data_IF_266775510617
#
_entry.id   IF_266775510617
#
_cell.length_a   1.000
_cell.length_b   1.000
_cell.length_c   1.000
_cell.angle_alpha   90.00
_cell.angle_beta   90.00
_cell.angle_gamma   90.00
#
_symmetry.space_group_name_H-M   'P 1'
#
loop_
_entity.id
_entity.type
_entity.pdbx_description
1 polymer ?
#
# COMPACT_ATOMS: atom_id res chain seq x y z
N UNK A 1 -30.70 13.36 -26.65
CA UNK A 1 -29.49 13.87 -26.40
C UNK A 1 -29.42 14.28 -24.84
N UNK A 2 -29.21 13.30 -24.68
CA UNK A 2 -29.37 13.55 -22.73
C UNK A 2 -27.35 13.71 -22.51
N UNK A 3 -27.11 14.68 -22.28
CA UNK A 3 -25.98 15.19 -21.61
C UNK A 3 -25.40 14.48 -20.34
N UNK A 4 -24.74 13.62 -20.69
CA UNK A 4 -24.22 12.75 -19.18
C UNK A 4 -23.36 13.43 -18.71
N UNK A 5 -23.86 14.17 -17.77
CA UNK A 5 -23.24 15.55 -16.70
C UNK A 5 -22.77 14.24 -15.31
N UNK A 6 -21.92 13.42 -15.80
CA UNK A 6 -21.24 12.73 -14.28
C UNK A 6 -21.31 14.08 -12.83
N UNK A 7 -21.83 13.43 -12.53
CA UNK A 7 -21.93 13.86 -10.80
C UNK A 7 -20.50 14.11 -9.88
N UNK A 8 -20.10 15.28 -9.97
CA UNK A 8 -19.01 15.54 -9.22
C UNK A 8 -18.58 15.42 -7.50
N UNK A 9 -19.67 14.64 -7.13
CA UNK A 9 -19.57 14.02 -6.07
C UNK A 9 -19.26 12.28 -5.88
N UNK A 10 -19.56 12.07 -6.75
CA UNK A 10 -18.93 10.55 -7.50
C UNK A 10 -17.98 10.30 -7.73
N UNK A 11 -16.95 11.19 -8.06
CA UNK A 11 -15.31 11.35 -8.53
C UNK A 11 -14.71 11.20 -6.47
N UNK A 12 -15.74 12.03 -5.65
CA UNK A 12 -14.62 12.18 -4.25
C UNK A 12 -14.62 10.57 -3.32
N UNK A 13 -15.88 9.93 -3.63
CA UNK A 13 -15.35 9.13 -3.08
C UNK A 13 -14.82 7.35 -3.64
N UNK A 14 -14.17 7.89 -5.10
CA UNK A 14 -13.19 6.98 -6.04
C UNK A 14 -11.76 7.59 -5.20
N UNK A 15 -11.35 8.68 -4.73
CA UNK A 15 -10.02 9.06 -4.22
C UNK A 15 -9.61 9.30 -3.35
N UNK A 16 -10.45 8.19 -2.35
CA UNK A 16 -9.56 8.09 -0.83
C UNK A 16 -9.07 6.62 -1.34
N UNK A 17 -7.78 6.82 -2.06
CA UNK A 17 -7.20 5.63 -1.38
C UNK A 17 -7.59 4.90 -0.43
N UNK A 18 -8.40 4.08 0.25
CA UNK A 18 -9.05 4.24 1.43
C UNK A 18 -7.63 3.67 2.95
N UNK A 19 -6.90 4.51 3.20
CA UNK A 19 -6.10 4.40 4.51
C UNK A 19 -6.61 4.79 5.68
N UNK A 20 -8.11 4.74 5.41
CA UNK A 20 -8.77 4.53 6.93
C UNK A 20 -8.45 3.26 7.71
N UNK A 21 -8.20 3.16 8.55
CA UNK A 21 -8.19 1.79 9.17
C UNK A 21 -9.18 1.48 9.71
N UNK A 22 -9.88 0.49 8.94
CA UNK A 22 -11.11 -0.16 9.11
C UNK A 22 -10.71 -0.78 10.61
N UNK A 23 -11.52 -0.43 11.29
CA UNK A 23 -11.91 -1.01 12.35
C UNK A 23 -11.81 -2.19 12.60
N UNK A 24 -10.57 -3.08 12.83
CA UNK A 24 -10.41 -4.32 12.55
C UNK A 24 -10.72 -5.04 13.76
N UNK A 25 -11.88 -5.98 13.53
CA UNK A 25 -12.80 -6.69 14.27
C UNK A 25 -11.58 -8.22 14.57
N UNK A 26 -10.85 -7.97 15.09
CA UNK A 26 -8.92 -8.82 15.68
C UNK A 26 -10.30 -9.49 17.06
N UNK A 27 -10.34 -10.73 17.15
CA UNK A 27 -10.28 -11.78 18.83
C UNK A 27 -8.92 -11.01 18.94
N UNK A 28 -8.68 -10.30 19.50
CA UNK A 28 -7.35 -9.06 19.57
C UNK A 28 -6.65 -10.15 20.98
N UNK A 29 -7.36 -11.38 21.42
CA UNK A 29 -6.42 -12.22 22.70
C UNK A 29 -6.07 -13.82 22.61
N UNK A 30 -6.00 -14.32 20.85
CA UNK A 30 -5.19 -15.16 20.52
C UNK A 30 -3.91 -14.72 19.98
N UNK A 31 -3.16 -16.21 19.64
CA UNK A 31 -1.47 -16.04 19.80
C UNK A 31 -1.35 -15.65 17.88
N UNK A 32 -2.55 -15.35 17.32
CA UNK A 32 -2.30 -14.80 15.62
C UNK A 32 -2.90 -13.27 15.94
N UNK A 33 -3.58 -12.88 16.64
CA UNK A 33 -3.99 -11.32 16.78
C UNK A 33 -2.50 -10.88 17.45
N UNK A 34 -1.76 -11.54 18.40
CA UNK A 34 -0.68 -10.54 18.96
C UNK A 34 0.11 -10.55 17.91
N UNK A 35 0.79 -11.43 17.22
CA UNK A 35 1.45 -11.87 16.42
C UNK A 35 1.18 -10.85 14.54
N UNK A 36 -0.01 -10.69 14.29
CA UNK A 36 -0.32 -9.91 13.60
C UNK A 36 0.21 -7.91 14.02
N UNK A 37 -0.10 -7.87 15.28
CA UNK A 37 -0.34 -6.64 15.74
C UNK A 37 1.14 -5.90 15.69
N UNK A 38 2.76 -7.12 15.82
CA UNK A 38 3.87 -7.13 15.71
C UNK A 38 3.93 -6.76 14.40
N UNK A 39 3.31 -7.60 13.24
CA UNK A 39 3.53 -7.39 11.72
C UNK A 39 3.38 -6.06 11.86
N UNK A 40 2.10 -5.58 11.89
CA UNK A 40 1.84 -4.17 11.61
C UNK A 40 2.57 -2.90 12.41
N UNK A 41 2.95 -3.17 13.48
CA UNK A 41 3.73 -2.64 14.49
C UNK A 41 5.26 -2.24 13.48
N UNK A 42 5.79 -3.38 13.09
CA UNK A 42 7.09 -3.76 12.48
C UNK A 42 6.77 -2.57 11.38
N UNK A 43 5.75 -3.02 10.43
CA UNK A 43 5.50 -2.05 9.09
C UNK A 43 5.48 -0.84 9.36
N UNK A 44 4.98 -0.34 10.13
CA UNK A 44 4.64 1.25 10.50
C UNK A 44 5.81 2.13 10.68
N UNK A 45 6.51 1.10 12.03
CA UNK A 45 7.83 1.90 12.53
C UNK A 45 9.26 1.43 11.67
N UNK A 46 9.53 0.19 11.27
CA UNK A 46 10.94 -0.34 10.87
C UNK A 46 10.78 0.06 9.22
N UNK A 47 9.39 -0.01 8.60
CA UNK A 47 8.87 0.44 7.20
C UNK A 47 10.07 -1.08 6.43
N UNK A 48 10.36 -2.55 6.70
CA UNK A 48 10.79 -3.00 6.20
C UNK A 48 10.57 -3.03 4.89
N UNK A 49 9.52 -3.16 4.53
CA UNK A 49 8.99 -3.20 3.06
C UNK A 49 9.59 -2.40 2.11
N UNK A 50 10.52 -1.36 2.21
CA UNK A 50 10.96 -0.43 1.43
C UNK A 50 12.25 -1.69 1.06
N UNK A 51 12.41 -2.61 1.34
CA UNK A 51 14.05 -3.35 1.08
C UNK A 51 12.77 -3.83 -0.13
N UNK A 52 13.66 -4.41 -0.96
CA UNK A 52 13.43 -5.13 -2.10
C UNK A 52 13.36 -6.60 -1.92
N UNK A 53 14.45 -7.00 -1.30
CA UNK A 53 14.49 -8.58 -0.82
C UNK A 53 14.02 -8.92 0.58
N UNK A 54 12.62 -7.95 1.11
CA UNK A 54 12.26 -8.19 2.34
C UNK A 54 11.21 -8.90 1.99
N UNK A 55 10.81 -10.22 2.79
CA UNK A 55 10.37 -11.55 2.23
C UNK A 55 9.95 -11.94 3.53
N UNK A 56 8.80 -13.24 3.37
CA UNK A 56 8.39 -13.82 4.49
C UNK A 56 9.09 -14.67 5.66
N UNK A 57 10.64 -15.13 5.09
CA UNK A 57 10.99 -15.89 5.98
C UNK A 57 12.25 -14.62 6.87
N UNK A 58 12.30 -13.40 6.61
CA UNK A 58 12.64 -12.10 7.15
C UNK A 58 11.52 -11.67 8.10
N UNK A 59 10.46 -11.35 7.47
CA UNK A 59 9.79 -11.27 8.73
C UNK A 59 9.55 -12.13 9.64
N UNK A 60 9.36 -13.71 9.22
CA UNK A 60 9.16 -14.57 10.21
C UNK A 60 10.57 -14.50 11.81
N UNK A 61 12.00 -14.17 10.88
CA UNK A 61 12.97 -14.21 11.53
C UNK A 61 13.12 -12.49 12.64
N UNK A 62 12.30 -11.71 12.06
CA UNK A 62 12.48 -10.13 12.86
C UNK A 62 11.26 -10.32 13.96
N UNK A 63 10.46 -11.47 13.79
CA UNK A 63 9.54 -11.41 14.99
C UNK A 63 9.94 -12.73 15.62
N UNK A 64 10.81 -13.50 15.38
CA UNK A 64 11.10 -14.47 16.39
C UNK A 64 10.29 -15.41 16.25
N UNK A 65 9.64 -15.52 14.71
CA UNK A 65 8.54 -16.73 14.30
C UNK A 65 8.65 -17.97 13.66
N UNK A 66 8.03 -18.59 12.79
CA UNK A 66 8.38 -19.29 11.55
C UNK A 66 6.82 -18.55 10.77
N UNK A 67 7.42 -18.50 9.99
CA UNK A 67 6.43 -18.53 8.49
C UNK A 67 5.71 -18.75 8.03
N UNK A 68 5.20 -20.16 8.84
CA UNK A 68 3.89 -20.85 8.73
C UNK A 68 2.31 -19.85 10.06
N UNK A 69 3.22 -19.77 11.16
CA UNK A 69 2.59 -18.56 12.25
C UNK A 69 2.51 -17.37 11.40
N UNK A 70 3.42 -16.57 10.83
CA UNK A 70 3.50 -15.18 10.48
C UNK A 70 2.32 -15.24 8.93
N UNK A 71 2.24 -16.30 8.03
CA UNK A 71 1.37 -16.16 7.19
C UNK A 71 0.15 -16.66 7.45
N UNK A 72 -0.31 -17.59 8.62
CA UNK A 72 -1.73 -17.46 9.33
C UNK A 72 -2.22 -16.13 9.95
N UNK A 73 -1.14 -15.44 10.91
CA UNK A 73 -1.67 -14.34 11.49
C UNK A 73 -1.87 -13.43 10.32
N UNK A 74 -1.56 -13.21 8.93
CA UNK A 74 -1.75 -12.19 8.07
C UNK A 74 -2.99 -12.72 7.34
N UNK A 75 -3.27 -13.98 7.03
CA UNK A 75 -4.22 -14.43 6.24
C UNK A 75 -5.61 -14.71 7.42
N UNK A 76 -5.32 -14.69 8.57
CA UNK A 76 -6.95 -15.04 9.50
C UNK A 76 -7.16 -13.53 9.89
N UNK A 77 -6.05 -12.62 10.00
CA UNK A 77 -6.33 -11.33 10.58
C UNK A 77 -6.38 -10.21 10.17
N UNK A 78 -6.84 -10.38 8.79
CA UNK A 78 -6.65 -8.74 7.65
C UNK A 78 -7.47 -9.30 6.53
N UNK A 79 -7.49 -8.33 5.38
CA UNK A 79 -7.72 -8.91 4.26
C UNK A 79 -6.97 -8.98 3.07
N UNK A 80 -5.68 -9.33 3.68
CA UNK A 80 -4.76 -9.53 2.76
C UNK A 80 -4.64 -11.19 2.37
N UNK A 81 -4.83 -11.64 1.60
CA UNK A 81 -4.90 -13.10 1.23
C UNK A 81 -3.13 -14.01 1.59
N UNK A 82 -2.26 -13.25 1.43
CA UNK A 82 -1.03 -13.28 1.91
C UNK A 82 -0.03 -12.13 1.97
N UNK A 83 1.10 -12.72 2.53
CA UNK A 83 1.93 -11.58 2.89
C UNK A 83 2.38 -10.84 1.66
N UNK A 84 2.54 -11.11 0.13
CA UNK A 84 2.53 -10.27 -0.88
C UNK A 84 1.67 -9.38 -1.00
N UNK A 85 0.69 -9.53 -0.32
CA UNK A 85 -0.65 -8.77 -0.99
C UNK A 85 -0.30 -7.44 0.18
N UNK A 86 0.06 -7.84 1.43
CA UNK A 86 -0.02 -7.11 2.94
C UNK A 86 1.43 -6.15 2.37
N UNK A 87 2.52 -6.25 1.71
CA UNK A 87 3.79 -5.69 1.51
C UNK A 87 3.30 -4.62 0.45
N UNK A 88 2.91 -5.43 -0.11
CA UNK A 88 2.52 -4.52 -1.93
C UNK A 88 1.28 -3.32 -1.05
N UNK A 89 0.46 -3.24 -0.33
CA UNK A 89 0.05 -2.66 0.03
C UNK A 89 0.75 -1.25 0.75
N UNK A 90 1.92 -1.77 1.50
CA UNK A 90 2.23 -0.24 2.73
C UNK A 90 3.41 -0.08 1.36
N UNK A 91 3.85 -0.81 0.08
CA UNK A 91 4.71 -0.18 -0.73
C UNK A 91 3.79 0.96 -1.81
N UNK A 92 2.63 0.32 -1.97
CA UNK A 92 1.95 1.82 -2.94
C UNK A 92 1.59 2.54 -1.85
N UNK A 93 0.88 2.40 -0.70
CA UNK A 93 0.64 3.66 0.17
C UNK A 93 1.35 4.60 0.27
N UNK A 94 3.12 4.34 0.42
CA UNK A 94 4.34 4.93 0.25
C UNK A 94 3.95 6.02 -0.84
N UNK A 95 4.02 5.57 -1.90
CA UNK A 95 3.89 5.79 -3.09
C UNK A 95 2.76 6.55 -3.41
N UNK A 96 1.73 6.55 -3.19
CA UNK A 96 0.43 7.48 -3.16
C UNK A 96 0.83 8.80 -2.25
N UNK A 97 1.44 8.82 -0.96
CA UNK A 97 1.70 9.96 0.11
C UNK A 97 2.74 10.65 -0.56
N UNK A 98 4.00 9.94 -1.14
CA UNK A 98 4.58 10.47 -2.26
C UNK A 98 4.47 11.59 -3.30
N UNK A 99 3.38 10.51 -3.71
CA UNK A 99 2.61 11.51 -4.79
C UNK A 99 1.98 13.10 -4.47
N UNK A 100 1.36 12.86 -3.58
CA UNK A 100 0.16 13.72 -2.58
C UNK A 100 1.17 14.85 -2.46
N UNK A 101 1.89 14.53 -1.26
CA UNK A 101 3.12 15.24 -1.52
C UNK A 101 3.78 16.15 -1.81
N UNK A 102 4.00 16.55 -2.91
CA UNK A 102 4.69 16.51 -4.26
C UNK A 102 5.91 16.43 -4.34
N UNK A 103 6.61 15.06 -3.45
CA UNK A 103 7.32 14.80 -3.46
C UNK A 103 8.07 13.96 -4.92
N UNK A 104 7.40 13.85 -5.68
CA UNK A 104 7.41 13.44 -6.80
C UNK A 104 8.31 14.08 -8.08
N UNK A 105 8.33 15.68 -7.37
CA UNK A 105 8.77 16.28 -8.33
C UNK A 105 10.45 16.64 -8.73
N UNK A 106 10.88 15.92 -7.34
CA UNK A 106 11.95 15.61 -7.27
C UNK A 106 12.57 14.39 -7.49
N UNK A 107 11.66 13.91 -7.89
CA UNK A 107 12.25 12.12 -7.94
C UNK A 107 11.99 11.30 -9.20
N UNK A 108 12.37 10.42 -10.26
CA UNK A 108 11.77 10.16 -11.39
C UNK A 108 11.52 8.99 -10.82
N UNK A 109 9.96 8.32 -11.93
CA UNK A 109 9.03 6.83 -11.45
C UNK A 109 10.43 5.40 -11.03
N UNK A 110 11.33 5.39 -11.84
CA UNK A 110 12.48 4.71 -11.42
C UNK A 110 12.71 4.78 -9.86
N UNK A 111 13.25 6.03 -9.40
CA UNK A 111 13.90 6.58 -7.78
C UNK A 111 12.65 5.95 -7.17
N UNK A 112 11.25 6.36 -7.55
CA UNK A 112 10.10 6.29 -6.59
C UNK A 112 10.10 4.29 -6.73
N UNK A 113 9.48 3.61 -7.79
CA UNK A 113 9.64 2.30 -7.16
C UNK A 113 10.47 2.06 -6.15
N UNK A 114 11.70 1.98 -6.64
CA UNK A 114 13.09 1.30 -6.04
C UNK A 114 12.71 1.54 -4.63
N UNK A 115 13.06 3.09 -3.89
CA UNK A 115 12.74 3.37 -2.82
C UNK A 115 11.36 2.46 -2.36
N UNK A 116 10.27 2.57 -2.41
CA UNK A 116 9.41 1.86 -2.04
C UNK A 116 9.46 0.49 -2.25
N UNK A 117 10.59 -0.55 -2.67
CA UNK A 117 11.36 -1.58 -2.66
C UNK A 117 10.45 -2.23 -3.49
N UNK A 118 10.50 -2.00 -4.82
CA UNK A 118 10.02 -2.68 -6.33
C UNK A 118 11.81 -2.66 -6.98
N UNK A 119 11.68 -3.94 -6.97
CA UNK A 119 12.70 -4.70 -7.75
C UNK A 119 12.61 -4.30 -9.40
N UNK A 120 11.58 -4.32 -10.01
CA UNK A 120 11.27 -4.21 -11.03
C UNK A 120 10.08 -3.03 -11.51
N UNK A 121 10.28 -1.94 -12.20
CA UNK A 121 9.22 -1.21 -12.64
C UNK A 121 7.94 -1.58 -13.01
N UNK A 122 7.85 -3.04 -13.82
CA UNK A 122 6.66 -3.31 -15.00
C UNK A 122 5.40 -4.27 -13.87
N UNK A 123 6.55 -4.18 -12.37
CA UNK A 123 5.61 -5.01 -11.15
C UNK A 123 5.25 -4.03 -10.34
N UNK A 124 5.65 -2.53 -10.35
CA UNK A 124 4.91 -1.67 -9.64
C UNK A 124 3.94 -1.33 -10.63
N UNK A 125 3.95 -1.32 -11.52
CA UNK A 125 2.95 -0.36 -12.44
C UNK A 125 1.88 -1.04 -12.11
N UNK A 126 1.88 -2.30 -12.80
CA UNK A 126 0.55 -3.47 -12.74
C UNK A 126 0.29 -3.35 -10.96
N UNK A 127 0.78 -3.37 -10.03
CA UNK A 127 0.33 -3.18 -8.54
C UNK A 127 0.13 -1.70 -8.77
N UNK A 128 0.29 -0.87 -8.40
CA UNK A 128 -0.23 0.31 -8.53
C UNK A 128 -1.14 0.42 -9.37
N UNK A 129 -1.79 0.34 -10.61
CA UNK A 129 -2.83 0.15 -11.21
C UNK A 129 -3.68 -0.41 -10.58
N UNK A 130 -3.46 -1.82 -10.18
CA UNK A 130 -4.75 -2.30 -9.49
C UNK A 130 -5.41 -2.20 -7.97
N UNK A 131 -4.11 -1.47 -7.19
CA UNK A 131 -4.56 -0.97 -6.26
C UNK A 131 -5.19 0.43 -6.44
N UNK A 132 -5.18 1.65 -7.50
CA UNK A 132 -5.30 2.87 -7.34
C UNK A 132 -6.36 2.88 -9.02
N UNK A 133 -6.12 2.09 -9.13
CA UNK A 133 -7.37 1.99 -11.10
C UNK A 133 -6.64 2.84 -12.05
N UNK A 134 -5.61 3.20 -11.62
CA UNK A 134 -4.39 4.58 -12.89
C UNK A 134 -3.09 4.10 -12.81
N UNK A 135 -2.53 4.38 -14.00
CA UNK A 135 -1.18 4.16 -13.95
C UNK A 135 -0.10 5.11 -13.06
N UNK A 136 1.33 5.07 -12.90
CA UNK A 136 1.64 6.00 -11.98
C UNK A 136 1.87 7.45 -12.64
N UNK A 137 1.85 7.90 -13.93
CA UNK A 137 2.15 8.57 -14.85
C UNK A 137 0.48 9.73 -14.95
N UNK A 138 -0.59 8.68 -15.03
CA UNK A 138 -2.31 9.09 -14.48
C UNK A 138 -2.41 9.99 -13.56
N UNK A 139 -1.99 8.94 -12.59
CA UNK A 139 -2.25 9.97 -11.17
C UNK A 139 -1.23 10.80 -10.81
N UNK A 140 -0.13 10.85 -11.10
CA UNK A 140 1.01 12.12 -11.09
C UNK A 140 -0.08 13.56 -11.62
N UNK A 141 -0.74 13.24 -13.09
CA UNK A 141 -1.07 14.29 -13.33
C UNK A 141 -2.44 14.42 -13.36
N UNK A 142 -3.35 13.59 -12.75
CA UNK A 142 -4.30 14.11 -12.00
C UNK A 142 -4.10 15.06 -10.54
N UNK A 143 -2.94 14.29 -9.89
CA UNK A 143 -2.30 15.01 -8.37
C UNK A 143 -2.44 16.74 -8.66
N UNK A 144 -1.29 16.54 -10.22
CA UNK A 144 -0.85 18.01 -10.76
C UNK A 144 -1.94 19.06 -10.75
N UNK A 145 -3.02 18.34 -11.62
CA UNK A 145 -3.84 18.86 -11.88
C UNK A 145 -4.82 19.67 -10.88
N UNK A 146 -5.56 18.59 -9.50
CA UNK A 146 -5.75 19.37 -8.81
C UNK A 146 -4.86 20.36 -7.72
N UNK A 147 -3.71 20.30 -7.41
CA UNK A 147 -2.71 21.41 -6.91
C UNK A 147 -2.63 22.64 -8.06
N UNK A 148 -3.23 22.43 -9.08
CA UNK A 148 -2.84 24.04 -10.19
C UNK A 148 -4.09 24.97 -9.77
N UNK A 149 -5.04 23.70 -9.45
CA UNK A 149 -6.93 24.59 -8.90
C UNK A 149 -6.78 25.40 -7.96
N UNK A 150 -5.77 25.64 -6.98
CA UNK A 150 -5.78 25.82 -5.30
C UNK A 150 -4.61 26.81 -5.32
#
# INVERSE_FOLDING_TARGET
MADDYIDITDIDNSFHFNTEKKSYNYKTDDKYGLLYKEIIELMETKKPFQNTNYNLHLLARDLGSNETYVSRAINNCSEYENFKALINFYRITQVVQEFENQNYKTSSIKEIHTRAGFSYQATFNSIFKKHTNLTPSEYIDKVKAMHKIG
#
